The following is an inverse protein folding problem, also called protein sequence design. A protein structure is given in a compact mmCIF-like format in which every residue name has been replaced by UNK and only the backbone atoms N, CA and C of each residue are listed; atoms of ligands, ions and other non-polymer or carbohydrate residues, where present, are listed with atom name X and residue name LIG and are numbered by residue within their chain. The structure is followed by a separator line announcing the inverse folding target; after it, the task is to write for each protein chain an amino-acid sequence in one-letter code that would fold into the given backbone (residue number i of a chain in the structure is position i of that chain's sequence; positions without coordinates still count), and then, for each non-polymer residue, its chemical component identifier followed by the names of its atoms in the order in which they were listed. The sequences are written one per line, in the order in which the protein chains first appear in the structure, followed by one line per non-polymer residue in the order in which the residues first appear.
data_IF_752304760911
#
_entry.id   IF_752304760911
#
_cell.length_a   1.000
_cell.length_b   1.000
_cell.length_c   1.000
_cell.angle_alpha   90.00
_cell.angle_beta   90.00
_cell.angle_gamma   90.00
#
_symmetry.space_group_name_H-M   'P 1'
#
loop_
_entity.id
_entity.type
_entity.pdbx_description
1 polymer ?
#
# COMPACT_ATOMS: atom_id res chain seq x y z
N UNK A 1 5.61 43.17 22.75
CA UNK A 1 4.78 42.99 21.46
C UNK A 1 4.20 41.54 21.81
N UNK A 2 2.97 41.41 20.93
CA UNK A 2 2.25 40.41 21.38
C UNK A 2 2.55 38.74 21.35
N UNK A 3 2.32 38.55 22.26
CA UNK A 3 2.46 36.60 21.98
C UNK A 3 1.15 36.25 21.10
N UNK A 4 1.96 35.75 20.35
CA UNK A 4 0.42 34.95 18.87
C UNK A 4 0.28 33.78 19.52
N UNK A 5 -0.64 33.25 20.52
CA UNK A 5 -1.03 32.41 20.74
C UNK A 5 -1.40 31.28 19.24
N UNK A 6 -0.63 30.03 19.12
CA UNK A 6 -1.46 29.61 18.15
C UNK A 6 -2.67 28.58 18.87
N UNK A 7 -3.74 28.66 17.88
CA UNK A 7 -5.01 28.32 18.36
C UNK A 7 -4.92 26.26 17.31
N UNK A 8 -4.52 25.78 18.49
CA UNK A 8 -5.08 24.04 18.17
C UNK A 8 -6.26 24.34 17.53
N UNK A 9 -6.99 24.33 16.73
CA UNK A 9 -8.34 22.93 16.23
C UNK A 9 -8.18 22.09 16.12
N UNK A 10 -8.40 21.21 17.38
CA UNK A 10 -8.40 19.59 17.82
C UNK A 10 -10.04 19.40 16.87
N UNK A 11 -10.14 19.32 15.59
CA UNK A 11 -10.81 18.92 15.58
C UNK A 11 -11.54 17.73 16.02
N UNK A 12 -12.52 17.12 16.75
CA UNK A 12 -13.26 16.34 17.35
C UNK A 12 -14.23 15.88 16.30
N UNK A 13 -13.48 14.42 15.40
CA UNK A 13 -14.14 13.24 14.62
C UNK A 13 -14.97 12.65 15.63
N UNK A 14 -16.75 13.14 16.21
CA UNK A 14 -17.36 12.76 16.52
C UNK A 14 -17.85 11.21 16.18
N UNK A 15 -17.88 10.30 17.21
CA UNK A 15 -18.13 8.82 16.71
C UNK A 15 -19.54 8.55 16.17
N UNK A 16 -18.84 8.03 14.64
CA UNK A 16 -20.06 7.42 14.09
C UNK A 16 -19.50 5.65 14.27
N UNK A 17 -19.72 5.58 15.49
CA UNK A 17 -19.46 3.79 15.76
C UNK A 17 -20.38 2.82 15.49
N UNK A 18 -20.39 2.74 13.71
CA UNK A 18 -20.57 1.53 13.15
C UNK A 18 -19.49 0.37 13.38
N UNK A 19 -19.40 -0.45 14.24
CA UNK A 19 -18.40 -1.56 13.94
C UNK A 19 -19.31 -2.41 12.66
N UNK A 20 -18.99 -1.94 11.66
CA UNK A 20 -19.54 -2.85 10.17
C UNK A 20 -18.09 -4.17 10.38
N UNK A 21 -19.00 -4.89 10.77
CA UNK A 21 -17.97 -6.52 10.53
C UNK A 21 -17.57 -6.08 9.20
N UNK A 22 -16.84 -6.66 8.47
CA UNK A 22 -16.29 -6.58 6.98
C UNK A 22 -17.46 -7.91 6.08
N UNK A 23 -18.94 -7.79 6.71
CA UNK A 23 -19.90 -8.23 5.55
C UNK A 23 -19.76 -7.49 4.35
N UNK A 24 -19.43 -8.17 2.92
CA UNK A 24 -19.83 -7.25 2.02
C UNK A 24 -18.74 -6.96 1.41
N UNK A 25 -17.05 -7.08 1.75
CA UNK A 25 -15.61 -7.17 0.38
C UNK A 25 -16.09 -8.88 0.54
N UNK A 26 -15.57 -8.81 -0.99
CA UNK A 26 -15.36 -9.65 -1.49
C UNK A 26 -13.94 -10.90 -1.13
N UNK A 27 -13.87 -11.93 -1.87
CA UNK A 27 -12.39 -12.55 -1.46
C UNK A 27 -11.46 -12.84 -2.78
N UNK A 28 -11.56 -11.33 -3.46
CA UNK A 28 -10.74 -11.46 -4.55
C UNK A 28 -9.62 -10.55 -4.70
N UNK A 29 -8.71 -11.29 -5.21
CA UNK A 29 -7.23 -9.98 -5.26
C UNK A 29 -6.60 -10.87 -7.06
N UNK A 30 -6.85 -10.32 -7.55
CA UNK A 30 -5.84 -9.95 -9.22
C UNK A 30 -5.34 -9.07 -9.30
N UNK A 31 -3.47 -9.53 -9.64
CA UNK A 31 -3.03 -9.14 -10.49
C UNK A 31 -2.51 -9.24 -11.71
N UNK A 32 -2.53 -8.72 -12.64
CA UNK A 32 -1.24 -9.46 -13.67
C UNK A 32 -0.23 -8.52 -14.21
N UNK A 33 0.26 -8.82 -15.18
CA UNK A 33 1.16 -8.35 -15.84
C UNK A 33 1.34 -8.49 -17.02
N UNK A 34 1.27 -7.41 -18.07
CA UNK A 34 1.26 -7.68 -19.68
C UNK A 34 0.61 -9.08 -20.09
N UNK A 35 -0.72 -9.05 -19.41
CA UNK A 35 -1.72 -9.56 -19.19
C UNK A 35 -1.55 -11.66 -18.30
N UNK A 36 -0.09 -11.61 -18.04
CA UNK A 36 0.08 -12.52 -17.29
C UNK A 36 -0.51 -12.32 -15.95
N UNK A 37 -1.21 -13.66 -15.58
CA UNK A 37 -2.08 -13.59 -14.08
C UNK A 37 -0.39 -14.05 -13.06
N UNK A 38 -0.56 -12.85 -11.59
CA UNK A 38 0.49 -13.19 -10.72
C UNK A 38 -0.09 -13.52 -9.62
N UNK A 39 0.23 -14.61 -8.92
CA UNK A 39 -0.86 -15.14 -8.14
C UNK A 39 -0.09 -15.01 -6.70
N UNK A 40 -1.65 -14.12 -6.32
CA UNK A 40 -1.21 -13.12 -4.92
C UNK A 40 -2.41 -14.05 -4.36
N UNK A 41 -2.27 -13.82 -2.89
CA UNK A 41 -3.15 -14.96 -1.64
C UNK A 41 -3.85 -13.28 -0.63
N UNK A 42 -3.18 -12.48 -0.34
CA UNK A 42 -3.68 -11.73 0.61
C UNK A 42 -3.87 -10.10 0.18
N UNK A 43 -4.44 -9.28 0.81
CA UNK A 43 -4.58 -7.99 1.26
C UNK A 43 -3.91 -7.05 2.18
N UNK A 44 -2.43 -6.44 2.47
CA UNK A 44 -2.76 -5.73 3.43
C UNK A 44 -2.48 -4.29 2.81
N UNK A 45 -2.58 -3.58 4.06
CA UNK A 45 -2.78 -2.11 3.51
C UNK A 45 -1.66 -1.41 4.56
N UNK A 46 -1.20 -0.20 4.35
CA UNK A 46 -0.34 0.48 5.71
C UNK A 46 -0.57 2.31 5.09
N UNK A 47 -1.46 2.44 6.02
CA UNK A 47 -1.37 3.60 6.22
C UNK A 47 -0.30 4.81 6.94
N UNK A 48 -0.42 6.40 6.29
CA UNK A 48 0.46 7.02 7.63
C UNK A 48 -0.13 7.67 8.43
N UNK A 49 0.47 7.28 9.72
CA UNK A 49 0.01 7.80 10.92
C UNK A 49 0.42 8.68 11.60
N UNK A 50 0.00 9.16 12.71
CA UNK A 50 0.17 10.65 13.56
C UNK A 50 1.41 9.93 14.38
N UNK A 51 2.17 11.16 15.15
CA UNK A 51 3.56 10.86 16.02
C UNK A 51 3.22 10.26 16.72
N UNK A 52 1.91 8.92 17.11
CA UNK A 52 1.61 8.02 18.39
C UNK A 52 1.60 6.79 17.24
N UNK A 53 1.15 6.72 16.02
CA UNK A 53 1.07 5.73 15.49
C UNK A 53 0.03 4.99 15.40
N UNK A 54 -1.25 5.45 16.35
CA UNK A 54 -2.26 4.98 17.04
C UNK A 54 -3.52 5.68 15.94
N UNK A 55 -3.28 6.68 14.82
CA UNK A 55 -4.49 7.33 14.28
C UNK A 55 -4.15 7.90 12.77
N UNK A 56 -4.38 7.77 11.74
CA UNK A 56 -4.16 8.32 10.13
C UNK A 56 -3.95 9.90 10.57
N UNK A 57 -2.62 9.96 9.73
CA UNK A 57 -2.48 11.68 9.64
C UNK A 57 -2.97 12.12 8.67
N UNK A 58 -3.60 13.46 9.38
CA UNK A 58 -4.24 14.27 7.91
C UNK A 58 -2.58 14.80 7.55
N UNK A 59 -2.59 14.75 6.05
CA UNK A 59 -1.32 15.57 5.55
C UNK A 59 -1.84 16.86 5.02
N UNK A 60 -1.14 17.85 4.93
CA UNK A 60 -1.38 18.99 4.45
C UNK A 60 -1.29 19.13 2.65
N UNK A 61 -0.47 17.93 2.26
CA UNK A 61 -0.23 17.61 1.10
C UNK A 61 0.40 16.18 0.67
N UNK A 62 -0.61 15.44 0.47
CA UNK A 62 -0.85 13.95 -0.33
C UNK A 62 0.39 13.95 -1.67
N UNK A 63 0.98 15.20 -2.44
CA UNK A 63 1.79 15.18 -3.41
C UNK A 63 2.90 15.67 -3.31
N UNK A 64 3.42 15.49 -2.12
CA UNK A 64 4.90 15.83 -1.71
C UNK A 64 5.47 17.60 -2.75
N UNK A 65 4.40 17.99 -2.99
CA UNK A 65 4.56 19.60 -3.28
C UNK A 65 4.79 18.83 -4.76
N UNK A 66 4.77 18.27 -5.45
CA UNK A 66 5.02 17.84 -6.59
C UNK A 66 3.84 18.40 -8.16
N UNK A 67 2.49 18.88 -7.10
CA UNK A 67 1.92 19.42 -7.71
C UNK A 67 1.47 20.87 -7.23
N UNK A 68 0.64 21.75 -8.56
CA UNK A 68 1.22 23.31 -8.20
C UNK A 68 -0.30 23.51 -7.19
N UNK A 69 -0.86 22.56 -6.27
CA UNK A 69 -1.75 23.22 -5.51
C UNK A 69 -1.62 22.11 -4.26
N UNK A 70 -1.28 22.47 -3.16
CA UNK A 70 -1.00 21.35 -2.10
C UNK A 70 -2.61 20.62 -1.82
N UNK A 71 -2.89 19.30 -1.43
CA UNK A 71 -3.99 18.65 -2.09
C UNK A 71 -3.61 18.19 -0.14
N UNK A 72 -4.81 18.26 0.48
CA UNK A 72 -4.85 17.65 2.13
C UNK A 72 -5.37 16.52 1.73
N UNK A 73 -5.22 15.67 2.87
CA UNK A 73 -5.55 14.26 2.95
C UNK A 73 -5.08 12.84 3.53
N UNK A 74 -5.35 11.92 2.92
CA UNK A 74 -4.42 10.56 3.41
C UNK A 74 -3.88 9.88 2.27
N UNK A 75 -2.53 9.40 2.98
CA UNK A 75 -1.68 8.41 1.65
C UNK A 75 -2.39 7.09 2.74
N UNK A 76 -2.26 5.95 1.86
CA UNK A 76 -2.49 4.48 2.13
C UNK A 76 -1.99 4.10 0.79
N UNK A 77 -0.85 2.86 1.47
CA UNK A 77 -0.62 1.63 0.44
C UNK A 77 -1.08 0.53 0.62
N UNK A 78 -1.81 0.14 -0.49
CA UNK A 78 -2.73 -1.54 -0.64
C UNK A 78 -1.82 -2.23 -1.18
N UNK A 79 -1.16 -3.57 -0.56
CA UNK A 79 -0.32 -4.40 -1.40
C UNK A 79 -1.32 -5.88 -1.50
N UNK A 80 -0.78 -5.95 -2.33
CA UNK A 80 -1.11 -7.46 -2.94
C UNK A 80 0.04 -8.21 -2.85
N UNK A 81 0.13 -9.02 -2.26
CA UNK A 81 1.12 -9.89 -1.87
C UNK A 81 0.34 -11.70 -2.30
N UNK A 82 1.75 -12.27 -2.41
CA UNK A 82 1.33 -14.35 -2.37
C UNK A 82 1.88 -14.17 -0.85
N UNK A 83 1.96 -15.60 -0.94
CA UNK A 83 2.73 -16.08 0.39
C UNK A 83 3.34 -17.38 -0.39
N UNK A 84 4.86 -17.10 0.10
CA UNK A 84 5.87 -18.64 -0.63
C UNK A 84 5.61 -19.69 0.38
N UNK A 85 4.50 -20.61 0.42
CA UNK A 85 4.01 -21.48 0.62
C UNK A 85 4.89 -22.68 0.78
N UNK A 86 5.56 -23.02 0.26
CA UNK A 86 6.34 -24.25 -0.11
C UNK A 86 8.06 -24.38 0.56
N UNK A 87 8.03 -23.44 1.75
CA UNK A 87 9.52 -23.72 2.41
C UNK A 87 9.91 -23.62 3.79
N UNK A 88 10.52 -23.72 4.48
CA UNK A 88 10.94 -23.81 6.06
C UNK A 88 11.68 -22.33 6.22
N UNK A 89 11.81 -21.57 7.07
CA UNK A 89 11.99 -20.39 7.46
C UNK A 89 13.48 -20.29 7.18
N UNK A 90 14.31 -19.16 6.73
CA UNK A 90 15.52 -19.18 6.84
C UNK A 90 16.54 -19.34 8.02
N UNK A 91 17.75 -20.07 7.75
CA UNK A 91 18.42 -19.88 9.50
C UNK A 91 18.15 -18.20 9.82
N UNK A 92 18.58 -18.06 11.41
CA UNK A 92 19.05 -16.91 11.70
C UNK A 92 20.47 -16.47 11.27
N UNK A 93 20.26 -15.30 11.25
CA UNK A 93 21.44 -14.17 10.92
C UNK A 93 21.85 -13.89 12.28
N UNK A 94 23.89 -14.16 12.45
CA UNK A 94 24.45 -13.53 13.32
C UNK A 94 23.87 -13.76 14.56
N UNK A 95 23.56 -13.25 15.47
CA UNK A 95 23.25 -13.12 16.47
C UNK A 95 21.73 -13.54 17.02
N UNK A 96 20.76 -13.57 15.70
CA UNK A 96 19.81 -13.72 15.88
C UNK A 96 19.16 -15.36 16.42
N UNK A 97 18.71 -15.56 17.25
CA UNK A 97 17.98 -16.72 17.93
C UNK A 97 17.12 -17.55 17.30
N UNK A 98 15.99 -16.49 16.62
CA UNK A 98 15.29 -17.11 15.68
C UNK A 98 15.27 -16.94 14.42
N UNK A 99 14.43 -18.30 13.81
CA UNK A 99 14.74 -18.13 12.31
C UNK A 99 13.95 -17.10 11.41
N UNK A 100 14.54 -16.80 10.56
CA UNK A 100 14.41 -15.08 9.85
C UNK A 100 12.80 -15.83 9.37
N UNK A 101 11.97 -15.22 9.45
CA UNK A 101 10.63 -15.31 8.43
C UNK A 101 10.56 -14.95 7.11
N UNK A 102 10.78 -16.64 6.62
CA UNK A 102 10.82 -16.32 4.74
C UNK A 102 9.21 -16.37 4.23
N UNK A 103 8.64 -15.74 4.72
CA UNK A 103 7.21 -15.00 4.21
C UNK A 103 7.46 -14.13 3.14
N UNK A 104 8.79 -13.77 2.75
CA UNK A 104 9.20 -12.86 2.26
C UNK A 104 8.77 -12.65 0.50
N UNK A 105 7.86 -12.09 0.57
CA UNK A 105 6.98 -12.47 -1.25
C UNK A 105 7.07 -11.24 -1.96
N UNK A 106 8.56 -11.55 -2.96
CA UNK A 106 8.50 -10.33 -3.59
C UNK A 106 7.99 -10.26 -4.98
N UNK A 107 6.40 -11.01 -5.03
CA UNK A 107 5.68 -10.41 -6.19
C UNK A 107 3.98 -9.23 -5.79
N UNK A 108 3.81 -9.62 -6.55
CA UNK A 108 2.36 -8.73 -7.07
C UNK A 108 2.75 -7.20 -6.44
N UNK A 109 2.15 -6.61 -6.24
CA UNK A 109 1.89 -4.64 -6.26
C UNK A 109 1.84 -4.03 -5.30
N UNK A 110 2.40 -3.05 -4.72
CA UNK A 110 2.50 -2.21 -4.33
C UNK A 110 1.60 -1.11 -4.54
N UNK A 111 0.52 -0.57 -4.61
CA UNK A 111 -0.16 0.24 -4.97
C UNK A 111 -0.43 1.72 -3.41
N UNK A 112 0.20 3.04 -3.87
CA UNK A 112 0.12 3.63 -3.39
C UNK A 112 -0.95 4.82 -3.76
N UNK A 113 -1.64 5.60 -2.96
CA UNK A 113 -2.62 6.14 -2.84
C UNK A 113 -2.73 7.48 -2.37
N UNK A 114 -3.23 8.77 -2.91
CA UNK A 114 -3.17 9.40 -1.59
C UNK A 114 -4.78 10.02 -1.95
N UNK A 115 -5.88 10.18 -1.03
CA UNK A 115 -7.19 10.44 -0.85
C UNK A 115 -7.40 11.32 -0.32
N UNK A 116 -7.66 12.75 -1.19
CA UNK A 116 -7.94 13.78 -0.60
C UNK A 116 -9.19 14.10 0.15
N UNK A 117 -9.21 14.88 1.03
CA UNK A 117 -10.10 15.31 2.20
C UNK A 117 -10.25 16.54 1.72
N UNK A 118 -12.03 17.09 1.35
CA UNK A 118 -12.26 17.79 1.42
C UNK A 118 -13.80 18.42 2.41
N UNK A 119 -13.99 19.40 3.14
CA UNK A 119 -14.71 19.76 4.30
C UNK A 119 -14.69 18.39 5.19
N UNK A 120 -13.20 18.13 5.56
CA UNK A 120 -13.48 17.04 6.40
C UNK A 120 -13.73 15.69 6.14
N UNK A 121 -14.06 15.35 5.04
CA UNK A 121 -14.79 14.03 4.59
C UNK A 121 -13.50 13.68 3.42
N UNK A 122 -13.37 11.82 3.26
CA UNK A 122 -12.09 11.85 2.52
C UNK A 122 -13.58 11.43 1.09
N UNK A 123 -12.36 12.22 0.28
CA UNK A 123 -13.06 11.85 -1.10
C UNK A 123 -12.31 10.56 -2.19
N UNK A 124 -13.30 9.58 -1.85
CA UNK A 124 -12.67 8.29 -2.51
C UNK A 124 -12.82 8.47 -4.25
N UNK A 125 -13.76 8.81 -4.98
CA UNK A 125 -13.82 9.35 -6.38
C UNK A 125 -12.13 10.29 -6.92
N UNK A 126 -11.63 10.95 -6.13
CA UNK A 126 -11.11 12.01 -6.30
C UNK A 126 -9.82 11.60 -5.74
N UNK A 127 -9.69 10.09 -5.64
CA UNK A 127 -8.06 9.40 -4.69
C UNK A 127 -7.22 9.81 -5.92
N UNK A 128 -5.99 9.06 -6.03
CA UNK A 128 -5.16 9.81 -7.05
C UNK A 128 -3.86 8.67 -7.02
N UNK A 129 -3.54 7.38 -7.86
CA UNK A 129 -2.32 7.04 -7.89
C UNK A 129 -0.96 7.97 -7.59
N UNK A 130 -0.58 7.44 -6.77
CA UNK A 130 0.87 7.97 -6.52
C UNK A 130 2.26 7.49 -6.74
N UNK A 131 2.21 6.15 -6.25
CA UNK A 131 2.88 5.04 -7.18
C UNK A 131 2.64 4.03 -6.96
N UNK A 132 3.39 3.26 -8.57
CA UNK A 132 2.93 1.74 -8.13
C UNK A 132 4.34 1.21 -7.97
N UNK A 133 4.25 0.33 -7.03
CA UNK A 133 5.74 -0.91 -6.98
C UNK A 133 5.23 -2.35 -7.42
N UNK A 134 5.93 -2.87 -8.62
CA UNK A 134 5.62 -4.20 -9.16
C UNK A 134 6.81 -4.91 -8.88
N UNK A 135 6.63 -6.25 -8.47
CA UNK A 135 7.18 -7.13 -8.15
C UNK A 135 7.25 -8.24 -9.17
N UNK A 136 7.94 -8.79 -9.90
CA UNK A 136 7.82 -9.55 -10.91
C UNK A 136 9.00 -10.79 -10.59
N UNK A 137 8.46 -12.26 -10.77
CA UNK A 137 9.02 -13.27 -10.87
C UNK A 137 9.01 -14.26 -12.21
N UNK A 138 8.46 -13.83 -13.04
CA UNK A 138 8.70 -14.55 -14.48
C UNK A 138 9.72 -15.10 -14.77
N UNK A 139 11.11 -14.14 -14.62
CA UNK A 139 12.67 -14.21 -15.01
C UNK A 139 12.97 -15.30 -14.19
N UNK A 140 12.41 -15.81 -12.80
CA UNK A 140 12.83 -16.31 -11.91
C UNK A 140 12.58 -17.84 -12.73
N UNK A 141 13.92 -18.29 -12.61
CA UNK A 141 14.07 -20.02 -13.10
C UNK A 141 13.56 -20.52 -11.34
N UNK A 142 12.67 -21.05 -11.01
CA UNK A 142 12.39 -21.96 -9.96
C UNK A 142 13.21 -23.19 -9.72
N UNK A 143 13.45 -23.71 -11.03
CA UNK A 143 13.64 -25.43 -11.22
C UNK A 143 15.33 -25.10 -11.03
N UNK A 144 15.96 -24.27 -11.80
CA UNK A 144 17.66 -24.03 -10.85
C UNK A 144 18.09 -23.71 -9.52
N UNK A 145 16.80 -23.68 -8.84
CA UNK A 145 17.04 -23.40 -7.00
C UNK A 145 17.07 -24.54 -6.76
N UNK A 146 18.73 -24.79 -5.89
CA UNK A 146 18.87 -25.91 -5.15
C UNK A 146 18.82 -25.94 -3.96
N UNK A 147 19.10 -27.09 -3.06
CA UNK A 147 19.02 -27.30 -1.63
C UNK A 147 19.90 -26.12 -1.03
N UNK A 148 21.22 -25.83 -2.01
CA UNK A 148 22.53 -25.39 -0.88
C UNK A 148 22.22 -23.78 -1.33
N UNK A 149 21.74 -23.42 -2.41
CA UNK A 149 21.71 -21.56 -2.38
C UNK A 149 21.09 -20.98 -1.47
N UNK A 150 21.14 -21.32 -0.06
CA UNK A 150 20.85 -20.46 0.77
C UNK A 150 19.56 -19.75 0.84
N UNK A 151 19.15 -19.08 -0.34
CA UNK A 151 18.50 -17.75 -0.87
C UNK A 151 17.80 -18.23 -1.75
N UNK A 152 16.26 -18.15 -1.79
CA UNK A 152 15.32 -18.56 -2.69
C UNK A 152 15.72 -17.20 -4.09
N UNK A 153 15.67 -17.66 -5.16
CA UNK A 153 14.90 -16.45 -5.80
C UNK A 153 14.50 -15.59 -5.97
N UNK A 154 14.52 -13.85 -5.31
CA UNK A 154 13.56 -13.26 -5.99
C UNK A 154 12.47 -12.26 -7.22
N UNK A 155 11.63 -12.10 -6.89
CA UNK A 155 11.23 -11.53 -7.75
C UNK A 155 11.99 -10.35 -7.96
N UNK A 156 12.37 -9.34 -9.11
CA UNK A 156 12.60 -8.48 -9.45
C UNK A 156 11.42 -7.11 -9.93
N UNK A 157 11.71 -5.74 -9.16
CA UNK A 157 11.57 -4.76 -9.23
C UNK A 157 11.34 -4.51 -11.02
N UNK A 158 10.42 -3.92 -11.31
CA UNK A 158 10.15 -4.18 -12.79
C UNK A 158 9.86 -2.39 -12.88
N UNK A 159 9.52 -1.83 -11.61
CA UNK A 159 9.03 0.25 -12.00
C UNK A 159 10.45 0.47 -10.82
N UNK A 160 11.77 0.74 -11.86
CA UNK A 160 12.72 1.12 -11.45
C UNK A 160 12.48 2.74 -11.60
N UNK A 161 13.97 3.52 -10.87
CA UNK A 161 13.79 4.45 -11.36
C UNK A 161 14.07 5.61 -12.79
N UNK A 162 14.17 4.73 -13.82
CA UNK A 162 14.61 4.81 -15.02
C UNK A 162 13.34 4.84 -15.73
N UNK A 163 12.81 3.66 -15.65
CA UNK A 163 11.48 3.04 -16.10
C UNK A 163 10.55 4.31 -16.78
N UNK A 164 9.71 4.11 -17.86
CA UNK A 164 8.87 5.02 -18.57
C UNK A 164 6.87 4.36 -17.84
N UNK A 165 6.66 5.17 -16.71
CA UNK A 165 5.19 5.26 -16.47
C UNK A 165 4.82 5.78 -17.27
N UNK A 166 3.42 5.56 -17.69
CA UNK A 166 1.90 5.90 -18.95
C UNK A 166 1.28 4.71 -18.03
N UNK A 167 0.02 5.92 -19.00
CA UNK A 167 -1.32 5.63 -19.03
C UNK A 167 -2.09 4.37 -17.44
N UNK A 168 -2.10 5.92 -16.85
CA UNK A 168 -1.98 5.20 -15.30
C UNK A 168 -3.46 5.51 -14.84
N UNK A 169 -3.81 4.29 -14.06
CA UNK A 169 -5.76 4.39 -13.66
C UNK A 169 -5.60 4.03 -12.12
N UNK A 170 -6.68 4.46 -11.36
CA UNK A 170 -7.34 4.58 -10.31
C UNK A 170 -8.66 4.29 -10.15
N UNK A 171 -9.21 3.10 -9.69
CA UNK A 171 -10.85 3.23 -8.59
C UNK A 171 -11.06 3.11 -7.17
N UNK A 172 -11.02 3.87 -6.63
CA UNK A 172 -11.05 3.28 -5.08
C UNK A 172 -12.94 3.59 -5.01
N UNK A 173 -13.71 2.19 -4.93
CA UNK A 173 -14.94 2.30 -5.13
C UNK A 173 -15.30 2.23 -3.21
N UNK A 174 -14.78 1.33 -2.49
CA UNK A 174 -14.97 1.46 -0.91
C UNK A 174 -13.74 1.17 -0.54
N UNK A 175 -13.70 1.95 0.68
CA UNK A 175 -12.53 1.74 2.33
C UNK A 175 -12.88 2.15 3.02
N UNK A 176 -13.10 0.88 4.19
CA UNK A 176 -13.10 0.47 5.01
C UNK A 176 -11.95 0.24 6.21
N UNK A 177 -12.00 1.40 7.04
CA UNK A 177 -10.13 0.94 7.93
C UNK A 177 -10.85 0.24 9.17
N UNK A 178 -9.94 -0.49 9.86
CA UNK A 178 -10.52 -1.64 11.01
C UNK A 178 -10.37 -0.56 11.93
N UNK A 179 -10.84 -0.87 12.99
CA UNK A 179 -11.03 -0.22 14.11
C UNK A 179 -9.46 -0.23 15.42
N UNK A 180 -8.94 0.50 14.89
CA UNK A 180 -7.42 1.36 15.07
C UNK A 180 -7.87 1.54 16.69
N UNK A 181 -8.77 2.26 17.31
CA UNK A 181 -9.08 2.86 18.48
C UNK A 181 -8.69 1.90 19.63
N UNK A 182 -9.60 0.40 18.96
CA UNK A 182 -9.44 -0.31 20.26
C UNK A 182 -7.66 -1.92 20.01
N UNK A 183 -6.95 -1.35 18.54
CA UNK A 183 -5.41 -1.69 18.16
C UNK A 183 -5.61 -2.65 17.52
N UNK A 184 -6.96 -3.28 16.41
CA UNK A 184 -7.17 -3.56 15.36
C UNK A 184 -6.01 -3.69 14.27
N UNK A 185 -5.75 -4.69 13.81
CA UNK A 185 -4.61 -4.85 12.74
C UNK A 185 -4.59 -5.11 11.93
N UNK A 186 -6.27 -6.06 11.53
CA UNK A 186 -6.50 -6.71 10.51
C UNK A 186 -8.30 -6.46 10.45
N UNK A 187 -9.05 -6.48 9.63
CA UNK A 187 -10.50 -6.46 8.74
C UNK A 187 -10.34 -5.23 8.83
N UNK A 188 -11.73 -4.33 8.51
CA UNK A 188 -11.66 -3.22 7.55
C UNK A 188 -11.93 -4.04 5.68
N UNK A 189 -11.57 -3.28 4.75
CA UNK A 189 -11.30 -3.95 3.63
C UNK A 189 -11.48 -2.58 2.42
N UNK A 190 -10.88 -3.27 1.55
CA UNK A 190 -11.09 -2.01 0.07
C UNK A 190 -11.71 -2.62 -1.21
N UNK A 191 -12.04 -2.03 -2.00
CA UNK A 191 -12.59 -2.17 -3.59
C UNK A 191 -12.08 -0.86 -4.27
N UNK A 192 -10.78 -1.69 -5.24
CA UNK A 192 -9.82 -1.24 -5.85
C UNK A 192 -9.39 -1.35 -7.54
N UNK A 193 -9.26 -1.24 -7.97
CA UNK A 193 -8.91 -1.13 -9.20
C UNK A 193 -7.86 -0.10 -9.58
N UNK A 194 -6.38 -0.50 -9.95
CA UNK A 194 -5.50 0.47 -10.19
C UNK A 194 -4.78 -0.12 -11.39
N UNK A 195 -4.17 0.37 -12.45
CA UNK A 195 -3.25 0.04 -13.79
C UNK A 195 -1.98 1.72 -13.65
N UNK A 196 -1.11 0.73 -14.11
CA UNK A 196 0.14 1.63 -15.24
C UNK A 196 0.43 0.40 -16.25
N UNK A 197 0.94 1.47 -17.44
CA UNK A 197 1.81 0.83 -18.18
C UNK A 197 3.29 1.33 -17.72
N UNK A 198 4.13 0.22 -17.55
CA UNK A 198 5.63 0.49 -16.88
C UNK A 198 6.26 -0.31 -18.05
N UNK A 199 7.50 0.67 -18.32
CA UNK A 199 7.90 -0.10 -19.95
C UNK A 199 7.32 -0.91 -21.00
N UNK A 200 6.30 -0.06 -21.11
CA UNK A 200 5.19 -0.62 -21.90
C UNK A 200 4.92 -2.53 -21.64
N UNK A 201 4.92 -2.60 -20.41
CA UNK A 201 3.82 -3.56 -19.71
C UNK A 201 2.78 -3.08 -18.89
N UNK A 202 1.67 -3.42 -19.41
CA UNK A 202 0.64 -3.05 -18.67
C UNK A 202 0.52 -4.10 -17.48
N UNK A 203 0.46 -3.27 -15.94
CA UNK A 203 0.28 -3.74 -14.90
C UNK A 203 -1.51 -3.29 -14.35
N UNK A 204 -1.86 -4.50 -14.15
CA UNK A 204 -3.25 -4.07 -13.44
C UNK A 204 -3.17 -4.64 -12.36
N UNK A 205 -3.97 -4.08 -11.02
CA UNK A 205 -4.09 -4.97 -9.91
C UNK A 205 -5.81 -4.26 -9.50
N UNK A 206 -6.65 -5.36 -8.91
CA UNK A 206 -8.30 -5.14 -9.15
C UNK A 206 -8.28 -6.47 -7.82
N UNK A 207 -8.34 -5.36 -6.24
CA UNK A 207 -8.72 -6.18 -4.86
C UNK A 207 -10.52 -5.71 -5.05
N UNK A 208 -10.82 -6.56 -4.11
CA UNK A 208 -12.37 -6.89 -3.49
C UNK A 208 -12.03 -7.67 -2.34
N UNK A 209 -11.52 -7.03 -1.32
CA UNK A 209 -11.17 -7.82 0.02
C UNK A 209 -10.74 -7.21 1.15
N UNK A 210 -10.89 -8.10 2.54
CA UNK A 210 -10.84 -7.41 3.77
C UNK A 210 -8.99 -7.62 3.79
N UNK A 211 -8.49 -6.59 4.85
CA UNK A 211 -6.93 -6.27 4.88
C UNK A 211 -7.05 -7.89 5.96
N UNK A 212 -6.14 -8.38 5.77
CA UNK A 212 -5.03 -9.62 6.16
C UNK A 212 -4.24 -8.73 7.57
N UNK A 213 -3.57 -7.71 7.32
CA UNK A 213 -2.47 -6.70 7.93
C UNK A 213 -3.15 -5.57 7.71
N UNK A 214 -3.67 -4.87 8.66
CA UNK A 214 -3.36 -3.41 8.56
C UNK A 214 -1.69 -2.66 9.34
N UNK A 215 -0.94 -1.95 9.22
CA UNK A 215 -0.03 -1.09 9.54
C UNK A 215 -0.76 0.10 9.38
N UNK A 216 0.13 0.99 10.37
CA UNK A 216 0.39 2.41 10.42
C UNK A 216 1.80 2.98 10.32
N UNK A 217 2.36 3.71 9.41
CA UNK A 217 3.64 4.17 9.18
C UNK A 217 4.25 5.02 10.48
N UNK A 218 4.88 5.45 10.56
CA UNK A 218 5.43 6.07 11.26
C UNK A 218 5.56 7.85 10.27
N UNK A 219 5.61 8.54 11.04
CA UNK A 219 5.46 10.21 10.00
C UNK A 219 6.80 10.33 9.98
N UNK A 220 7.86 10.31 10.50
CA UNK A 220 8.95 11.03 10.62
C UNK A 220 9.85 10.31 8.86
N UNK A 221 9.57 9.07 8.91
CA UNK A 221 10.45 8.66 7.40
C UNK A 221 9.29 7.36 7.09
N UNK A 222 8.30 7.71 6.47
CA UNK A 222 7.43 6.56 5.93
C UNK A 222 7.96 5.97 4.76
N UNK A 223 9.03 5.07 4.40
CA UNK A 223 9.47 4.42 3.60
C UNK A 223 8.50 3.89 2.55
N UNK A 224 8.48 4.26 1.44
CA UNK A 224 8.03 3.55 0.43
C UNK A 224 6.31 5.05 0.67
N UNK A 225 6.85 5.94 1.05
CA UNK A 225 5.16 6.88 1.06
C UNK A 225 5.46 8.08 -0.11
N UNK A 226 6.71 8.01 -0.42
CA UNK A 226 7.03 9.00 -1.68
C UNK A 226 6.66 9.15 -2.58
N UNK A 227 5.98 10.13 -3.45
CA UNK A 227 5.00 10.24 -4.41
C UNK A 227 6.01 9.87 -5.67
N UNK A 228 5.79 9.42 -6.85
CA UNK A 228 6.60 9.34 -8.09
C UNK A 228 5.94 10.20 -8.69
N UNK A 229 6.49 11.26 -9.24
CA UNK A 229 5.83 12.41 -10.05
C UNK A 229 5.64 12.00 -11.55
N UNK A 230 5.84 10.12 -11.92
CA UNK A 230 5.66 10.10 -13.11
C UNK A 230 4.20 9.66 -13.35
N UNK A 231 3.72 9.42 -12.38
CA UNK A 231 2.23 9.22 -12.15
C UNK A 231 1.16 10.30 -11.75
N UNK A 232 1.92 11.35 -11.91
CA UNK A 232 1.22 12.39 -11.76
C UNK A 232 0.84 13.20 -12.92
N UNK A 233 2.07 13.19 -14.27
CA UNK A 233 1.86 13.36 -15.61
C UNK A 233 0.38 12.79 -15.93
N UNK A 234 -0.11 13.98 -17.15
CA UNK A 234 -1.19 13.39 -17.85
C UNK A 234 -1.00 13.29 -19.17
#
# INVERSE_FOLDING_TARGET
MKNMTALFVAAALGAASVSAVAAGFGHQQDVSIDGRAVNVMDTSARIIGNAQGNAPQLLDDITDGKTARAVPGYKIMFMSRAYSLNHAARPPRGEQTVWGDNRAIHRGTKVLVGIPVVNGKMQLNQARLLDMAVIDDASVDAAAFKAEDKTRPRGKQIAGNDAKIGQTSLKLSRLELPDMQTGERSGGGVVLEASAVIDGKTVATKVNSTFREFDVAKPDNPRGFAVDERFLAK
#
